data_IF_984021084023
#
_entry.id   IF_984021084023
#
_cell.length_a   1.000
_cell.length_b   1.000
_cell.length_c   1.000
_cell.angle_alpha   90.00
_cell.angle_beta   90.00
_cell.angle_gamma   90.00
#
_symmetry.space_group_name_H-M   'P 1'
#
loop_
_entity.id
_entity.type
_entity.pdbx_description
1 polymer ?
#
# COMPACT_ATOMS: atom_id res chain seq x y z
N UNK A 1 1.63 19.94 -8.13
CA UNK A 1 0.63 19.40 -7.62
C UNK A 1 -0.21 18.46 -7.93
N UNK A 2 -0.88 18.70 -8.81
CA UNK A 2 -1.99 18.40 -9.23
C UNK A 2 -1.94 16.62 -10.38
N UNK A 3 -1.01 16.23 -10.27
CA UNK A 3 -0.72 15.07 -11.14
C UNK A 3 -0.70 13.63 -10.30
N UNK A 4 0.10 13.81 -8.40
CA UNK A 4 -0.03 12.97 -7.61
C UNK A 4 -1.38 12.44 -6.74
N UNK A 5 -2.23 13.61 -6.94
CA UNK A 5 -3.52 13.24 -6.36
C UNK A 5 -4.52 12.62 -7.43
N UNK A 6 -4.17 12.80 -8.62
CA UNK A 6 -4.91 11.86 -9.78
C UNK A 6 -4.37 9.80 -9.56
N UNK A 7 -3.47 9.93 -9.35
CA UNK A 7 -2.60 8.51 -9.56
C UNK A 7 -3.39 7.25 -8.10
N UNK A 8 -3.46 8.28 -7.14
CA UNK A 8 -3.84 7.36 -5.47
C UNK A 8 -5.64 7.54 -5.67
N UNK A 9 -6.01 9.05 -6.76
CA UNK A 9 -7.35 8.68 -6.36
C UNK A 9 -7.93 7.77 -7.19
N UNK A 10 -7.43 7.14 -8.73
CA UNK A 10 -7.21 6.93 -9.33
C UNK A 10 -7.39 5.37 -8.96
N UNK A 11 -6.03 4.76 -7.86
CA UNK A 11 -5.97 2.87 -7.74
C UNK A 11 -7.72 3.14 -6.29
N UNK A 12 -7.94 3.94 -5.87
CA UNK A 12 -8.35 3.89 -5.03
C UNK A 12 -9.83 3.98 -5.47
N UNK A 13 -10.34 4.66 -6.52
CA UNK A 13 -11.54 4.69 -7.63
C UNK A 13 -11.45 3.62 -7.90
N UNK A 14 -10.60 2.82 -8.55
CA UNK A 14 -10.32 1.87 -9.71
C UNK A 14 -11.03 0.77 -8.54
N UNK A 15 -10.48 0.84 -7.47
CA UNK A 15 -11.30 -0.39 -6.36
C UNK A 15 -12.75 -0.17 -6.17
N UNK A 16 -13.57 1.19 -6.65
CA UNK A 16 -14.32 1.09 -6.12
C UNK A 16 -15.85 1.15 -7.53
N UNK A 17 -14.77 1.27 -8.69
CA UNK A 17 -15.01 0.80 -10.11
C UNK A 17 -15.86 -0.63 -10.36
N UNK A 18 -15.03 -1.26 -9.78
CA UNK A 18 -15.28 -2.69 -9.52
C UNK A 18 -16.79 -3.36 -9.59
N UNK A 19 -17.69 -2.13 -8.85
CA UNK A 19 -18.82 -1.90 -8.17
C UNK A 19 -19.80 -1.07 -9.10
N UNK A 20 -19.25 -0.80 -10.45
CA UNK A 20 -20.23 0.46 -10.66
C UNK A 20 -20.62 0.55 -12.63
N UNK A 21 -21.00 -0.93 -12.83
CA UNK A 21 -22.43 -0.86 -13.82
C UNK A 21 -23.12 -0.14 -13.21
N UNK A 22 -23.82 1.38 -13.99
CA UNK A 22 -24.53 1.84 -14.16
C UNK A 22 -24.98 3.50 -13.26
N UNK A 23 -24.49 4.40 -13.62
CA UNK A 23 -25.42 5.66 -13.12
C UNK A 23 -26.70 5.27 -12.83
N UNK A 24 -27.53 6.41 -12.11
CA UNK A 24 -28.54 6.59 -11.40
C UNK A 24 -29.51 5.75 -11.42
N UNK A 25 -29.98 4.95 -10.58
CA UNK A 25 -31.35 3.67 -10.32
C UNK A 25 -31.39 3.38 -8.67
N UNK A 26 -32.85 3.74 -8.89
CA UNK A 26 -32.74 3.16 -7.32
C UNK A 26 -32.68 1.85 -6.57
N UNK A 27 -32.56 2.18 -5.68
CA UNK A 27 -31.71 1.07 -4.93
C UNK A 27 -32.16 -0.28 -4.69
N UNK A 28 -32.91 -1.43 -5.64
CA UNK A 28 -33.41 -2.66 -5.33
C UNK A 28 -32.18 -3.59 -4.75
N UNK A 29 -33.25 -4.36 -3.36
CA UNK A 29 -31.70 -5.32 -3.20
C UNK A 29 -31.41 -6.57 -3.99
N UNK A 30 -30.14 -6.87 -4.46
CA UNK A 30 -29.64 -7.57 -5.16
C UNK A 30 -29.94 -8.94 -4.49
N UNK A 31 -30.97 -10.37 -5.13
CA UNK A 31 -30.82 -11.24 -5.08
C UNK A 31 -29.69 -12.17 -4.64
N UNK A 32 -29.85 -12.93 -3.31
CA UNK A 32 -28.63 -13.91 -3.12
C UNK A 32 -28.43 -14.58 -4.21
N UNK A 33 -27.44 -14.21 -5.03
CA UNK A 33 -27.10 -15.97 -5.35
C UNK A 33 -26.59 -16.56 -4.74
N UNK A 34 -26.23 -17.75 -3.86
CA UNK A 34 -25.57 -18.54 -3.88
C UNK A 34 -24.38 -18.69 -3.83
N UNK A 35 -22.96 -18.03 -3.32
CA UNK A 35 -21.62 -18.17 -3.67
C UNK A 35 -21.00 -18.42 -2.53
N UNK A 36 -20.60 -19.03 -2.59
CA UNK A 36 -19.33 -19.18 -1.20
C UNK A 36 -18.53 -18.67 -1.11
N UNK A 37 -18.09 -17.03 -2.03
CA UNK A 37 -17.31 -16.01 -1.84
C UNK A 37 -18.00 -14.75 -1.14
N UNK A 38 -17.97 -14.52 -0.56
CA UNK A 38 -18.86 -13.34 0.82
C UNK A 38 -17.61 -11.82 0.47
N UNK A 39 -17.19 -11.17 0.05
CA UNK A 39 -16.46 -10.18 -0.22
C UNK A 39 -17.50 -8.94 0.20
N UNK A 40 -17.11 -7.81 1.22
CA UNK A 40 -18.14 -6.78 1.57
C UNK A 40 -17.15 -5.63 1.95
N UNK A 41 -18.11 -4.98 1.60
CA UNK A 41 -17.37 -2.83 1.56
C UNK A 41 -17.88 -2.84 3.56
N UNK A 42 -16.45 -3.22 4.27
CA UNK A 42 -16.14 -3.29 5.70
C UNK A 42 -16.32 -1.99 6.22
N UNK A 43 -15.48 -0.99 5.40
CA UNK A 43 -15.18 0.40 6.00
C UNK A 43 -15.66 1.39 4.57
N UNK A 44 -16.36 2.10 5.03
CA UNK A 44 -16.45 3.67 4.05
C UNK A 44 -16.59 4.42 5.48
N UNK A 45 -16.12 6.02 5.11
CA UNK A 45 -15.68 7.08 5.99
C UNK A 45 -14.50 7.76 4.88
N UNK A 46 -15.44 9.21 5.42
CA UNK A 46 -14.95 10.55 5.09
C UNK A 46 -15.39 11.36 5.90
N UNK A 47 -14.12 12.58 6.27
CA UNK A 47 -14.26 13.29 7.07
C UNK A 47 -13.61 14.77 6.26
N UNK A 48 -13.99 15.71 6.18
CA UNK A 48 -13.43 17.41 5.93
C UNK A 48 -13.54 18.36 6.94
N UNK A 49 -12.77 19.27 7.08
CA UNK A 49 -12.96 20.64 7.70
C UNK A 49 -12.36 21.60 6.49
N UNK A 50 -11.96 22.58 6.99
CA UNK A 50 -11.44 24.04 6.56
C UNK A 50 -9.80 23.55 6.04
N UNK A 51 -9.17 22.85 6.52
CA UNK A 51 -7.75 22.73 6.17
C UNK A 51 -7.28 21.02 6.17
N UNK A 52 -8.24 20.50 6.04
CA UNK A 52 -8.31 19.17 5.73
C UNK A 52 -8.96 18.20 6.05
N UNK A 53 -8.57 17.12 5.73
CA UNK A 53 -9.23 15.60 5.43
C UNK A 53 -8.79 14.51 5.30
N UNK A 54 -9.71 13.81 5.51
CA UNK A 54 -9.40 12.32 5.29
C UNK A 54 -10.81 11.38 4.35
N UNK A 55 -10.30 10.47 3.53
CA UNK A 55 -10.93 9.50 3.14
C UNK A 55 -10.43 7.93 2.96
N UNK A 56 -11.50 7.31 2.93
CA UNK A 56 -11.02 5.91 3.32
C UNK A 56 -12.25 4.34 2.63
N UNK A 57 -11.60 3.73 2.18
CA UNK A 57 -12.64 2.37 1.92
C UNK A 57 -11.66 0.92 2.04
N UNK A 58 -12.32 0.07 3.11
CA UNK A 58 -12.24 -0.97 2.85
C UNK A 58 -12.97 -2.08 3.04
N UNK A 59 -12.45 -3.33 1.78
CA UNK A 59 -13.58 -4.49 1.51
C UNK A 59 -12.54 -5.80 2.59
N UNK A 60 -13.37 -7.02 2.60
CA UNK A 60 -12.97 -8.22 3.31
C UNK A 60 -14.05 -8.99 3.17
N UNK A 61 -13.93 -10.15 3.31
CA UNK A 61 -14.08 -11.13 3.01
C UNK A 61 -13.93 -12.90 2.70
N UNK A 62 -14.39 -13.85 2.99
CA UNK A 62 -13.72 -15.05 1.81
C UNK A 62 -14.05 -15.16 0.56
N UNK A 63 -12.76 -15.53 0.07
CA UNK A 63 -12.55 -15.95 -1.36
C UNK A 63 -11.80 -17.00 -1.58
N UNK A 64 -12.56 -18.07 -1.76
CA UNK A 64 -12.50 -19.44 -2.11
C UNK A 64 -11.84 -19.28 -3.48
N UNK A 65 -10.13 -20.04 -3.63
CA UNK A 65 -9.46 -21.07 -2.94
C UNK A 65 -8.67 -19.83 -2.40
N UNK A 66 -8.76 -18.53 -1.79
CA UNK A 66 -7.30 -17.74 -0.89
C UNK A 66 -7.64 -17.73 0.01
N UNK A 67 -9.16 -18.44 1.00
CA UNK A 67 -9.51 -18.02 2.29
C UNK A 67 -9.98 -16.43 2.45
N UNK A 68 -9.46 -16.21 3.80
CA UNK A 68 -9.98 -14.79 4.07
C UNK A 68 -8.70 -13.78 3.32
N UNK A 69 -9.69 -12.68 2.55
CA UNK A 69 -8.90 -11.40 1.98
C UNK A 69 -9.87 -10.15 2.75
N UNK A 70 -8.89 -9.50 2.61
CA UNK A 70 -8.52 -8.01 2.47
C UNK A 70 -8.18 -6.95 1.96
N UNK A 71 -8.94 -5.83 1.22
CA UNK A 71 -8.15 -4.86 0.92
C UNK A 71 -8.42 -3.49 1.20
N UNK A 72 -7.68 -2.21 1.40
CA UNK A 72 -8.11 -0.99 1.61
C UNK A 72 -7.37 0.19 1.01
N UNK A 73 -8.13 1.10 0.95
CA UNK A 73 -7.13 2.43 0.79
C UNK A 73 -7.30 3.74 1.32
N UNK A 74 -7.03 4.95 1.72
CA UNK A 74 -6.97 5.81 2.19
C UNK A 74 -5.95 6.80 1.78
N UNK A 75 -6.69 8.23 2.14
CA UNK A 75 -5.65 9.16 1.99
C UNK A 75 -6.06 10.38 3.27
N UNK A 76 -5.21 11.01 3.81
CA UNK A 76 -5.45 12.01 4.60
C UNK A 76 -4.35 13.01 4.21
N UNK A 77 -5.28 14.48 4.16
CA UNK A 77 -4.47 15.89 4.01
C UNK A 77 -4.65 16.52 5.22
N UNK A 78 -3.88 17.57 5.29
CA UNK A 78 -3.55 18.81 6.25
C UNK A 78 -3.06 20.14 5.71
N UNK A 79 -3.65 21.21 5.03
CA UNK A 79 -3.68 22.27 3.96
C UNK A 79 -1.57 22.87 4.45
N UNK A 80 -0.62 23.15 3.67
CA UNK A 80 -0.09 23.15 4.23
C UNK A 80 1.78 22.76 5.51
N UNK A 81 0.67 21.65 5.27
CA UNK A 81 1.65 20.63 6.48
C UNK A 81 1.83 19.25 5.63
N UNK A 82 0.93 18.57 5.27
CA UNK A 82 1.02 17.22 4.65
C UNK A 82 -0.10 16.58 3.78
N UNK A 83 0.08 15.62 3.03
CA UNK A 83 -0.33 14.90 2.00
C UNK A 83 0.10 13.80 1.99
N UNK A 84 -0.71 12.40 2.33
CA UNK A 84 -0.64 10.97 2.21
C UNK A 84 -1.83 10.46 2.18
N UNK A 85 -1.32 8.73 1.47
CA UNK A 85 -2.18 8.01 0.94
C UNK A 85 -1.77 6.54 1.15
N UNK A 86 -2.41 5.87 1.01
CA UNK A 86 -2.12 3.97 1.42
C UNK A 86 -2.36 3.28 0.49
N UNK A 87 -2.42 2.01 0.23
CA UNK A 87 -2.94 1.09 -0.15
C UNK A 87 -2.40 -0.57 0.88
N UNK A 88 -3.71 -1.13 1.22
CA UNK A 88 -3.11 -2.35 1.96
C UNK A 88 -3.84 -3.35 1.19
N UNK A 89 -3.10 -4.59 1.20
CA UNK A 89 -4.78 -5.79 0.93
C UNK A 89 -3.56 -7.20 2.03
N UNK A 90 -4.47 -7.88 2.33
CA UNK A 90 -3.66 -9.25 2.27
C UNK A 90 -4.84 -10.16 2.95
N UNK A 91 -4.34 -11.43 2.95
CA UNK A 91 -5.47 -13.00 3.80
C UNK A 91 -4.48 -13.21 4.76
N UNK A 92 -5.22 -14.36 5.04
CA UNK A 92 -4.99 -15.29 6.20
C UNK A 92 -2.71 -15.61 6.18
N UNK A 93 -2.83 -15.33 5.25
CA UNK A 93 -1.07 -16.11 4.94
C UNK A 93 0.14 -15.34 4.34
N UNK A 94 -0.21 -13.80 3.86
CA UNK A 94 0.56 -12.59 3.39
C UNK A 94 0.01 -11.45 3.77
N UNK A 95 0.31 -10.59 3.57
CA UNK A 95 0.05 -9.26 3.86
C UNK A 95 1.25 -7.93 2.84
N UNK A 96 0.20 -7.29 2.16
CA UNK A 96 0.93 -6.41 1.02
C UNK A 96 0.77 -4.68 1.89
N UNK A 97 1.16 -3.81 1.74
CA UNK A 97 1.14 -2.20 2.11
C UNK A 97 2.08 -1.42 1.50
N UNK A 98 1.50 -0.10 0.85
CA UNK A 98 2.54 0.93 0.35
C UNK A 98 1.67 2.15 0.74
N UNK A 99 2.38 2.97 1.06
CA UNK A 99 1.76 4.65 0.73
C UNK A 99 3.03 5.31 0.31
N UNK A 100 2.32 6.47 0.85
CA UNK A 100 3.44 7.66 0.84
C UNK A 100 2.92 8.62 1.44
N UNK A 101 4.10 10.18 1.78
CA UNK A 101 3.73 11.16 2.56
C UNK A 101 4.55 12.23 2.26
N UNK A 102 3.94 13.24 1.78
CA UNK A 102 4.25 14.79 1.31
C UNK A 102 4.19 15.54 2.11
N UNK A 103 5.43 16.47 2.61
CA UNK A 103 5.91 17.50 3.45
C UNK A 103 6.38 19.00 2.75
N UNK A 104 5.93 19.60 3.18
CA UNK A 104 6.42 20.93 2.04
C UNK A 104 7.34 20.79 1.76
N UNK A 105 8.67 20.22 2.15
CA UNK A 105 10.26 19.95 2.04
C UNK A 105 10.60 18.65 2.00
N UNK A 106 9.72 17.61 2.05
CA UNK A 106 10.23 16.28 2.38
C UNK A 106 9.01 15.46 1.31
N UNK A 107 9.29 14.31 0.74
CA UNK A 107 8.60 12.88 0.45
C UNK A 107 8.71 11.74 1.07
N UNK A 108 8.25 10.89 1.24
CA UNK A 108 8.17 9.72 1.53
C UNK A 108 7.63 8.71 1.07
N UNK A 109 8.26 7.72 0.22
CA UNK A 109 7.62 6.33 -0.69
C UNK A 109 8.20 5.38 0.57
N UNK A 110 6.96 4.32 1.19
CA UNK A 110 6.92 3.14 1.83
C UNK A 110 6.07 2.21 0.74
N UNK A 111 6.74 0.54 1.10
CA UNK A 111 6.08 -0.67 0.34
C UNK A 111 6.40 -1.52 1.32
N UNK A 112 5.99 -2.77 1.98
CA UNK A 112 6.12 -3.52 2.70
C UNK A 112 5.51 -4.79 2.03
N UNK A 113 5.95 -5.93 2.84
CA UNK A 113 5.03 -7.62 2.54
C UNK A 113 5.60 -7.96 3.84
N UNK A 114 4.55 -8.93 3.90
CA UNK A 114 4.25 -9.90 5.51
C UNK A 114 4.17 -11.22 5.04
N UNK A 115 4.60 -12.43 6.07
CA UNK A 115 4.20 -13.67 5.57
C UNK A 115 3.67 -14.17 6.95
N UNK A 116 2.51 -14.54 7.75
CA UNK A 116 1.95 -15.05 8.76
C UNK A 116 2.42 -15.74 9.12
N UNK A 117 2.15 -16.81 8.38
CA UNK A 117 2.75 -18.39 8.75
C UNK A 117 4.43 -17.92 8.83
N UNK A 118 5.66 -17.69 8.80
CA UNK A 118 6.83 -17.73 8.87
C UNK A 118 7.36 -16.49 9.70
N UNK A 119 6.59 -15.37 10.05
CA UNK A 119 6.30 -14.34 11.19
C UNK A 119 7.62 -13.69 9.96
N UNK A 120 7.65 -13.37 9.03
CA UNK A 120 8.33 -12.76 8.40
C UNK A 120 7.99 -11.53 7.49
N UNK A 121 8.79 -10.41 7.29
CA UNK A 121 8.46 -9.18 6.97
C UNK A 121 9.64 -8.64 6.42
N UNK A 122 9.40 -7.78 4.78
CA UNK A 122 10.44 -6.93 4.75
C UNK A 122 9.74 -5.38 4.23
N UNK A 123 10.15 -4.31 4.43
CA UNK A 123 10.09 -3.32 4.11
C UNK A 123 10.89 -2.65 3.11
N UNK A 124 10.65 -1.62 2.37
CA UNK A 124 11.58 -0.31 1.65
C UNK A 124 10.83 0.99 1.87
N UNK A 125 11.36 1.96 2.57
CA UNK A 125 10.90 3.34 2.99
C UNK A 125 12.03 4.32 1.66
N UNK A 126 11.94 5.04 1.03
CA UNK A 126 12.32 6.11 -0.08
C UNK A 126 11.68 7.33 0.72
N UNK A 127 12.81 8.06 1.05
CA UNK A 127 12.74 9.27 1.86
C UNK A 127 13.71 10.30 0.69
N UNK A 128 13.04 11.00 0.26
CA UNK A 128 14.04 13.07 -0.30
C UNK A 128 13.15 14.03 0.03
N UNK A 129 14.23 14.33 0.43
CA UNK A 129 14.03 16.46 0.72
C UNK A 129 14.42 17.36 -0.58
N UNK A 130 13.70 18.08 -0.99
CA UNK A 130 13.80 19.37 -2.15
C UNK A 130 15.53 20.10 -1.59
N UNK A 131 16.33 19.85 -1.16
CA UNK A 131 17.48 20.00 -0.93
C UNK A 131 18.51 18.86 -1.52
N UNK A 132 17.70 18.19 -2.18
CA UNK A 132 18.11 16.76 -3.26
C UNK A 132 19.03 15.83 -2.28
N UNK A 133 19.16 15.37 -1.14
CA UNK A 133 19.37 14.08 -0.28
C UNK A 133 17.92 13.26 -0.19
N UNK A 134 18.11 11.91 -0.68
CA UNK A 134 17.99 11.24 -0.73
C UNK A 134 18.03 9.72 0.02
N UNK A 135 17.37 8.80 0.49
CA UNK A 135 17.45 7.90 1.75
C UNK A 135 16.56 7.05 1.08
N UNK A 136 17.29 5.63 1.23
CA UNK A 136 17.15 3.95 0.90
C UNK A 136 17.34 3.67 2.39
N UNK A 137 16.01 3.14 2.98
CA UNK A 137 16.02 2.17 4.28
C UNK A 137 15.36 0.67 3.82
N UNK A 138 15.31 -0.01 3.79
CA UNK A 138 15.45 -1.78 3.32
C UNK A 138 15.31 -2.42 5.21
N UNK A 139 14.30 -2.57 5.34
CA UNK A 139 14.39 -3.14 6.67
C UNK A 139 13.48 -4.62 6.72
N UNK A 140 14.49 -5.46 7.14
CA UNK A 140 13.58 -6.94 7.30
C UNK A 140 13.63 -7.43 8.79
N UNK A 141 12.37 -9.19 9.16
CA UNK A 141 12.59 -9.06 10.40
C UNK A 141 13.50 -10.43 10.22
N UNK A 142 13.88 -10.65 9.03
CA UNK A 142 15.11 -12.13 8.87
C UNK A 142 16.61 -10.78 8.21
N UNK A 143 17.49 -11.51 8.94
CA UNK A 143 18.42 -11.46 8.33
C UNK A 143 19.37 -11.35 6.81
N UNK A 144 19.44 -10.19 6.09
CA UNK A 144 20.11 -9.86 4.85
C UNK A 144 21.01 -9.57 4.70
N UNK A 145 21.65 -9.25 3.19
CA UNK A 145 22.34 -8.44 3.03
C UNK A 145 22.68 -7.91 1.49
N UNK A 146 22.87 -6.47 1.69
CA UNK A 146 23.05 -5.80 0.41
C UNK A 146 24.12 -5.77 -0.41
N UNK A 147 24.56 -5.91 -1.61
CA UNK A 147 25.85 -6.30 -2.24
C UNK A 147 25.35 -4.94 -3.39
N UNK A 148 26.18 -3.60 -3.72
CA UNK A 148 26.03 -3.03 -4.22
C UNK A 148 26.77 -3.44 -5.76
N UNK A 149 26.07 -3.19 -7.08
CA UNK A 149 25.80 -3.81 -8.03
C UNK A 149 26.03 -2.02 -9.20
N UNK A 150 26.24 -2.49 -10.56
CA UNK A 150 26.18 -1.70 -11.73
C UNK A 150 24.84 -2.05 -12.63
N UNK A 151 23.93 -1.61 -12.91
CA UNK A 151 23.16 -1.81 -13.94
C UNK A 151 23.78 -1.05 -15.47
N UNK A 152 22.91 -1.71 -16.37
CA UNK A 152 23.72 -0.53 -17.50
C UNK A 152 23.13 0.36 -17.93
N UNK A 153 22.75 1.47 -17.35
CA UNK A 153 22.67 2.36 -16.85
C UNK A 153 22.41 3.15 -15.65
N UNK A 154 23.29 2.52 -14.46
CA UNK A 154 23.15 3.32 -13.43
C UNK A 154 24.02 2.28 -12.19
N UNK A 155 23.95 2.48 -10.89
CA UNK A 155 23.93 1.88 -9.52
C UNK A 155 22.81 1.19 -9.18
N UNK A 156 23.23 0.17 -8.71
CA UNK A 156 22.05 -1.04 -8.67
C UNK A 156 22.14 -1.02 -7.02
N UNK A 157 21.59 -1.94 -6.14
CA UNK A 157 21.96 -2.51 -4.73
C UNK A 157 20.57 -3.54 -4.60
N UNK A 158 20.98 -4.91 -4.19
CA UNK A 158 20.39 -6.24 -4.33
C UNK A 158 20.59 -6.09 -2.56
N UNK A 159 19.37 -6.51 -2.22
CA UNK A 159 18.72 -7.12 -0.76
C UNK A 159 18.30 -8.01 -0.58
N UNK A 160 19.36 -9.52 -0.22
CA UNK A 160 18.90 -10.54 0.27
C UNK A 160 18.84 -11.65 1.34
N UNK A 161 18.02 -11.90 1.57
CA UNK A 161 17.96 -12.66 3.01
C UNK A 161 19.02 -13.70 3.43
N UNK A 162 19.64 -13.78 3.98
CA UNK A 162 20.51 -14.72 4.40
C UNK A 162 20.26 -15.88 5.06
N UNK A 163 20.41 -16.87 4.94
CA UNK A 163 20.14 -18.39 5.58
C UNK A 163 21.20 -18.81 6.45
N UNK A 164 21.17 -17.67 7.58
CA UNK A 164 22.44 -17.85 8.80
C UNK A 164 24.01 -18.07 8.16
N UNK A 165 24.46 -18.22 7.37
CA UNK A 165 25.61 -18.29 6.91
C UNK A 165 26.27 -16.99 6.85
N UNK A 166 27.05 -16.74 7.58
CA UNK A 166 27.46 -15.18 7.56
C UNK A 166 28.46 -15.08 6.41
N UNK A 167 28.20 -14.06 5.37
CA UNK A 167 29.06 -13.69 4.48
C UNK A 167 30.59 -13.73 5.25
N UNK A 168 31.68 -14.47 5.13
CA UNK A 168 32.45 -14.33 5.29
C UNK A 168 33.44 -13.32 4.08
N UNK A 169 33.89 -11.93 4.32
CA UNK A 169 34.65 -11.21 3.32
C UNK A 169 35.86 -11.80 3.24
N UNK A 170 36.08 -12.06 2.18
CA UNK A 170 37.51 -12.25 1.34
C UNK A 170 38.38 -10.88 0.72
#
# INVERSE_FOLDING_TARGET
MFASTLFTALFCAGLVVAHDGQTHGHLQPREETNETNTVEITTFGRSQNSTGGQAQVAAAGDLSPFGEIGVGCGINWQEDVSFGGGLQAGSSSFGLGGGYKIFPHSMEIGAGIGYTKSNASASITFQSSDDGSFQLTFTSTRAFACVPGNATTGYSVTCTTTNGTALRRH
#
